data_IF_866235091612
#
_entry.id   IF_866235091612
#
_cell.length_a   1.000
_cell.length_b   1.000
_cell.length_c   1.000
_cell.angle_alpha   90.00
_cell.angle_beta   90.00
_cell.angle_gamma   90.00
#
_symmetry.space_group_name_H-M   'P 1'
#
loop_
_entity.id
_entity.type
_entity.pdbx_description
1 polymer ?
#
# COMPACT_ATOMS: atom_id res chain seq x y z
N UNK A 1 -11.26 -17.41 28.47
CA UNK A 1 -12.36 -17.68 27.03
C UNK A 1 -11.89 -16.57 25.98
N UNK A 2 -11.64 -17.15 25.28
CA UNK A 2 -11.19 -16.60 23.64
C UNK A 2 -12.23 -16.23 22.62
N UNK A 3 -12.80 -15.16 22.61
CA UNK A 3 -13.90 -15.03 21.58
C UNK A 3 -13.45 -15.84 19.92
N UNK A 4 -14.51 -15.80 19.52
CA UNK A 4 -14.79 -16.63 18.31
C UNK A 4 -15.10 -15.32 17.26
N UNK A 5 -14.00 -15.53 15.91
CA UNK A 5 -14.06 -14.30 15.79
C UNK A 5 -15.24 -15.09 13.57
N UNK A 6 -15.05 -16.34 13.48
CA UNK A 6 -15.38 -17.05 12.53
C UNK A 6 -16.17 -16.28 11.68
N UNK A 7 -17.69 -15.93 12.60
CA UNK A 7 -18.79 -15.50 12.02
C UNK A 7 -19.16 -13.92 11.89
N UNK A 8 -17.46 -13.27 12.39
CA UNK A 8 -18.01 -11.69 12.24
C UNK A 8 -17.45 -11.36 10.57
N UNK A 9 -19.19 -11.19 10.10
CA UNK A 9 -19.31 -10.10 8.79
C UNK A 9 -18.61 -8.91 9.20
N UNK A 10 -17.28 -8.67 7.97
CA UNK A 10 -17.15 -7.20 8.06
C UNK A 10 -17.78 -6.28 6.72
N UNK A 11 -19.19 -5.80 7.52
CA UNK A 11 -19.67 -5.30 6.61
C UNK A 11 -19.10 -3.01 6.46
N UNK A 12 -18.67 -2.53 5.76
CA UNK A 12 -18.01 -1.60 5.50
C UNK A 12 -16.71 -1.23 5.21
N UNK A 13 -15.95 -2.62 4.98
CA UNK A 13 -14.45 -2.12 3.79
C UNK A 13 -15.22 -2.24 2.24
N UNK A 14 -15.44 -1.12 1.66
CA UNK A 14 -15.40 -0.92 0.41
C UNK A 14 -14.08 -2.32 -0.28
N UNK A 15 -14.87 -3.14 -0.28
CA UNK A 15 -14.23 -3.66 -2.11
C UNK A 15 -14.44 -3.37 -2.95
N UNK A 16 -13.63 -2.16 -3.30
CA UNK A 16 -13.18 -1.78 -5.04
C UNK A 16 -14.46 -1.40 -6.00
N UNK A 17 -15.32 -0.30 -5.41
CA UNK A 17 -16.02 0.60 -6.63
C UNK A 17 -15.19 2.17 -6.21
N UNK A 18 -14.89 2.00 -7.69
CA UNK A 18 -13.95 3.77 -7.77
C UNK A 18 -15.25 4.65 -7.84
N UNK A 19 -15.88 5.15 -7.29
CA UNK A 19 -16.92 6.11 -7.27
C UNK A 19 -16.59 7.69 -6.88
N UNK A 20 -16.15 8.05 -6.85
CA UNK A 20 -16.60 10.19 -7.17
C UNK A 20 -16.12 10.17 -5.30
N UNK A 21 -15.82 9.33 -4.26
CA UNK A 21 -15.84 10.24 -2.84
C UNK A 21 -14.11 10.87 -3.29
N UNK A 22 -14.33 12.48 -3.47
CA UNK A 22 -13.71 13.50 -3.34
C UNK A 22 -12.13 13.03 -3.56
N UNK A 23 -11.38 13.78 -4.46
CA UNK A 23 -9.96 13.66 -4.74
C UNK A 23 -9.14 14.46 -3.41
N UNK A 24 -8.78 13.70 -2.46
CA UNK A 24 -8.09 13.94 -1.39
C UNK A 24 -6.89 14.81 -2.01
N UNK A 25 -6.64 16.02 -1.52
CA UNK A 25 -6.31 16.71 -1.86
C UNK A 25 -4.78 16.57 -1.54
N UNK A 26 -3.86 16.14 -3.23
CA UNK A 26 -2.72 15.98 -3.15
C UNK A 26 -1.96 16.42 -2.28
N UNK A 27 -1.14 16.20 -1.16
CA UNK A 27 -0.60 16.61 -0.48
C UNK A 27 0.76 16.86 -1.02
N UNK A 28 1.67 18.49 -1.29
CA UNK A 28 2.36 18.27 -2.17
C UNK A 28 3.86 18.86 -0.71
N UNK A 29 4.66 17.62 -0.68
CA UNK A 29 5.88 17.47 0.03
C UNK A 29 6.77 18.89 -0.50
N UNK A 30 7.60 19.36 0.54
CA UNK A 30 8.98 20.57 0.61
C UNK A 30 9.61 20.00 -0.78
N UNK A 31 9.63 18.59 -1.09
CA UNK A 31 10.51 18.06 -2.54
C UNK A 31 10.05 18.22 -3.66
N UNK A 32 8.35 19.05 -3.65
CA UNK A 32 7.63 18.81 -5.02
C UNK A 32 6.61 17.64 -5.10
N UNK A 33 7.02 16.65 -3.96
CA UNK A 33 6.64 15.12 -4.34
C UNK A 33 4.81 14.98 -3.78
N UNK A 34 4.16 14.85 -5.16
CA UNK A 34 2.25 14.56 -4.79
C UNK A 34 2.32 13.47 -3.95
N UNK A 35 2.22 13.26 -2.46
CA UNK A 35 1.70 12.27 -1.89
C UNK A 35 -0.17 11.83 -1.91
N UNK A 36 -0.36 10.87 -2.85
CA UNK A 36 -1.99 10.55 -2.17
C UNK A 36 -2.05 10.00 -0.97
N UNK A 37 -3.55 10.69 -0.79
CA UNK A 37 -4.06 10.10 0.81
C UNK A 37 -4.86 8.55 0.80
N UNK A 38 -4.50 7.97 -0.09
CA UNK A 38 -4.78 6.34 -0.41
C UNK A 38 -3.88 5.66 -1.57
N UNK A 39 -3.42 4.28 -1.22
CA UNK A 39 -3.08 3.62 -2.01
C UNK A 39 -3.70 2.34 -1.95
N UNK A 40 -4.08 2.11 -3.42
CA UNK A 40 -4.72 0.28 -3.27
C UNK A 40 -3.61 -0.39 -3.87
N UNK A 41 -3.70 -1.74 -4.32
CA UNK A 41 -3.39 -3.12 -4.76
C UNK A 41 -2.93 -2.37 -6.63
N UNK A 42 -3.61 -2.10 -7.08
CA UNK A 42 -3.19 -1.20 -8.73
C UNK A 42 -1.87 -0.24 -8.49
N UNK A 43 -1.66 0.42 -7.36
CA UNK A 43 -0.29 1.51 -7.38
C UNK A 43 0.33 0.44 -7.59
N UNK A 44 0.66 -0.63 -7.18
CA UNK A 44 1.78 -1.92 -7.34
C UNK A 44 1.98 -2.23 -8.88
N UNK A 45 1.33 -2.61 -9.03
CA UNK A 45 1.39 -2.84 -10.66
C UNK A 45 2.67 -2.18 -11.61
N UNK A 46 3.22 -0.94 -11.19
CA UNK A 46 4.12 -0.24 -11.64
C UNK A 46 5.73 -0.50 -11.28
N UNK A 47 5.73 -1.28 -9.93
CA UNK A 47 6.92 -1.52 -8.90
C UNK A 47 7.57 -2.49 -9.36
N UNK A 48 8.90 -2.53 -9.96
CA UNK A 48 9.64 -3.90 -10.49
C UNK A 48 10.36 -4.86 -9.20
N UNK A 49 10.51 -3.80 -8.50
CA UNK A 49 11.26 -4.83 -7.13
C UNK A 49 10.46 -5.26 -6.11
N UNK A 50 9.53 -6.25 -6.33
CA UNK A 50 8.59 -6.52 -5.27
C UNK A 50 9.15 -7.72 -4.90
N UNK A 51 9.64 -8.98 -5.19
CA UNK A 51 10.49 -9.63 -5.07
C UNK A 51 11.78 -10.24 -4.19
N UNK A 52 12.75 -8.62 -4.39
CA UNK A 52 13.71 -8.79 -4.03
C UNK A 52 14.65 -8.95 -3.11
N UNK A 53 15.34 -9.81 -2.83
CA UNK A 53 16.22 -9.79 -1.57
C UNK A 53 17.55 -8.96 -1.42
N UNK A 54 17.41 -8.85 0.20
CA UNK A 54 18.51 -7.75 0.92
C UNK A 54 20.05 -8.65 0.28
N UNK A 55 21.15 -7.95 0.21
CA UNK A 55 22.60 -8.00 -0.50
C UNK A 55 22.77 -8.44 -1.53
N UNK A 56 21.82 -8.06 -2.52
CA UNK A 56 22.43 -8.01 -3.92
C UNK A 56 21.79 -6.78 -4.67
N UNK A 57 22.87 -6.27 -5.82
CA UNK A 57 22.89 -5.25 -6.58
C UNK A 57 21.16 -4.93 -7.42
N UNK A 58 20.60 -4.06 -6.63
CA UNK A 58 20.86 -2.66 -6.59
C UNK A 58 20.52 -2.61 -4.95
N UNK A 59 20.50 -3.05 -4.04
CA UNK A 59 20.64 -3.32 -2.76
C UNK A 59 19.16 -2.13 -2.28
N UNK A 60 17.97 -2.20 -3.02
CA UNK A 60 16.84 -1.61 -2.65
C UNK A 60 16.78 -2.30 -1.25
N UNK A 61 16.81 -3.30 -0.99
CA UNK A 61 16.58 -3.87 0.45
C UNK A 61 17.22 -3.49 1.66
N UNK A 62 18.53 -2.90 1.29
CA UNK A 62 19.79 -2.94 1.98
C UNK A 62 21.21 -3.89 1.82
N UNK A 63 21.95 -4.29 2.29
CA UNK A 63 23.30 -4.38 1.49
C UNK A 63 23.74 -5.46 2.16
N UNK A 64 22.78 -5.82 3.61
CA UNK A 64 23.05 -7.12 4.20
C UNK A 64 21.96 -8.24 3.99
N UNK A 65 21.66 -9.65 4.23
CA UNK A 65 20.25 -10.54 3.77
C UNK A 65 20.74 -11.00 5.58
N UNK A 66 19.41 -11.25 6.21
CA UNK A 66 19.07 -11.58 7.54
C UNK A 66 19.34 -13.16 7.03
#
# INVERSE_FOLDING_TARGET
MRPDFSQLSLKGFATGETDALSTPALWKTPENIPVKSLYIEKDMEPLEHLGYAAGLPPFLRGPYGT
#
